data_IF_402663745080
#
_entry.id   IF_402663745080
#
_cell.length_a   1.000
_cell.length_b   1.000
_cell.length_c   1.000
_cell.angle_alpha   90.00
_cell.angle_beta   90.00
_cell.angle_gamma   90.00
#
_symmetry.space_group_name_H-M   'P 1'
#
loop_
_entity.id
_entity.type
_entity.pdbx_description
1 polymer ?
#
# COMPACT_ATOMS: atom_id res chain seq x y z
N UNK A 1 15.63 29.90 -17.42
CA UNK A 1 13.77 29.16 -17.86
C UNK A 1 13.65 28.18 -17.75
N UNK A 2 14.88 27.28 -18.21
CA UNK A 2 14.49 25.42 -18.32
C UNK A 2 14.57 25.17 -16.93
N UNK A 3 15.18 25.96 -15.78
CA UNK A 3 15.27 25.10 -14.18
C UNK A 3 13.44 25.80 -13.93
N UNK A 4 13.15 26.48 -14.39
CA UNK A 4 11.45 26.89 -13.55
C UNK A 4 10.59 25.85 -14.12
N UNK A 5 10.73 25.44 -15.99
CA UNK A 5 10.24 24.69 -16.30
C UNK A 5 10.22 22.81 -15.52
N UNK A 6 11.43 23.03 -15.46
CA UNK A 6 11.62 21.61 -14.87
C UNK A 6 11.25 21.43 -13.14
N UNK A 7 11.38 22.76 -12.46
CA UNK A 7 10.91 22.42 -11.34
C UNK A 7 9.35 22.09 -11.02
N UNK A 8 8.27 22.73 -11.96
CA UNK A 8 7.03 22.72 -12.15
C UNK A 8 6.38 21.46 -12.80
N UNK A 9 7.54 20.89 -13.49
CA UNK A 9 7.41 19.27 -13.91
C UNK A 9 7.71 18.20 -13.16
N UNK A 10 8.79 18.54 -12.10
CA UNK A 10 9.14 17.91 -11.06
C UNK A 10 7.65 17.83 -10.16
N UNK A 11 7.46 19.27 -9.86
CA UNK A 11 6.26 19.09 -8.78
C UNK A 11 5.10 18.77 -8.92
N UNK A 12 4.54 18.41 -10.08
CA UNK A 12 3.74 18.06 -10.83
C UNK A 12 3.98 16.53 -11.14
N UNK A 13 5.19 16.32 -10.94
CA UNK A 13 5.29 14.45 -10.66
C UNK A 13 5.02 13.99 -9.04
N UNK A 14 5.89 14.79 -8.31
CA UNK A 14 5.64 14.54 -6.94
C UNK A 14 4.35 14.85 -6.56
N UNK A 15 3.40 15.52 -6.91
CA UNK A 15 2.13 16.18 -6.69
C UNK A 15 1.05 14.77 -6.61
N UNK A 16 1.39 13.80 -8.15
CA UNK A 16 0.83 13.29 -8.65
C UNK A 16 1.14 11.68 -7.75
N UNK A 17 2.57 11.75 -7.64
CA UNK A 17 2.72 10.17 -6.54
C UNK A 17 1.90 10.64 -5.62
N UNK A 18 1.79 11.37 -4.63
CA UNK A 18 0.88 11.76 -3.66
C UNK A 18 -0.53 11.67 -3.69
N UNK A 19 -0.88 12.23 -4.77
CA UNK A 19 -2.43 12.54 -5.39
C UNK A 19 -3.10 11.29 -5.42
N UNK A 20 -2.85 10.25 -6.08
CA UNK A 20 -2.89 8.95 -6.05
C UNK A 20 -3.56 8.06 -4.73
N UNK A 21 -2.06 7.70 -3.90
CA UNK A 21 -2.78 7.10 -2.93
C UNK A 21 -4.04 7.98 -2.00
N UNK A 22 -3.54 9.37 -2.07
CA UNK A 22 -4.80 10.32 -1.42
C UNK A 22 -5.99 9.95 -2.34
N UNK A 23 -6.77 9.77 -2.95
CA UNK A 23 -7.45 9.97 -4.12
C UNK A 23 -8.12 8.47 -3.94
N UNK A 24 -7.04 7.10 -3.42
CA UNK A 24 -7.50 5.96 -3.67
C UNK A 24 -8.13 5.92 -1.86
N UNK A 25 -7.75 6.68 -0.96
CA UNK A 25 -7.89 6.49 0.32
C UNK A 25 -9.61 7.60 0.71
N UNK A 26 -9.62 8.44 -0.09
CA UNK A 26 -10.87 9.25 -0.03
C UNK A 26 -11.84 8.80 -1.05
N UNK A 27 -11.61 7.66 -1.86
CA UNK A 27 -12.71 6.50 -2.28
C UNK A 27 -12.96 5.45 -1.64
N UNK A 28 -12.47 4.98 -0.12
CA UNK A 28 -12.25 4.11 0.22
C UNK A 28 -13.73 4.50 1.50
N UNK A 29 -13.11 5.95 1.98
CA UNK A 29 -13.72 6.66 2.79
C UNK A 29 -15.06 6.87 2.51
N UNK A 30 -15.61 7.59 1.29
CA UNK A 30 -16.88 7.72 0.59
C UNK A 30 -17.40 6.61 0.42
N UNK A 31 -16.94 5.32 0.21
CA UNK A 31 -17.80 4.37 0.03
C UNK A 31 -18.08 3.61 1.74
N UNK A 32 -16.90 3.31 2.07
CA UNK A 32 -17.18 2.48 4.14
C UNK A 32 -17.94 3.85 4.81
N UNK A 33 -17.44 4.76 4.75
CA UNK A 33 -17.98 6.10 5.69
C UNK A 33 -17.49 5.84 7.16
N UNK A 34 -16.12 5.08 7.27
CA UNK A 34 -15.76 4.83 8.66
C UNK A 34 -13.88 5.03 8.15
N UNK A 35 -13.28 5.39 8.76
CA UNK A 35 -11.35 5.66 8.45
C UNK A 35 -10.80 4.41 8.58
N UNK A 36 -10.70 3.96 7.23
CA UNK A 36 -10.21 2.39 7.54
C UNK A 36 -8.51 3.21 7.26
N UNK A 37 -7.59 2.22 8.48
CA UNK A 37 -6.04 2.74 8.94
C UNK A 37 -5.35 1.33 8.36
N UNK A 38 -5.99 0.43 7.69
CA UNK A 38 -5.46 -0.81 7.65
C UNK A 38 -4.97 -0.56 6.12
N UNK A 39 -5.19 0.18 5.12
CA UNK A 39 -4.78 0.32 3.75
C UNK A 39 -3.20 0.35 3.74
N UNK A 40 -2.59 0.92 5.16
CA UNK A 40 -1.05 1.09 4.84
C UNK A 40 -0.18 -0.23 4.85
N UNK A 41 -0.80 -0.81 5.69
CA UNK A 41 -0.38 -2.53 6.49
C UNK A 41 -0.43 -3.12 5.38
N UNK A 42 -1.77 -3.04 4.08
CA UNK A 42 -2.06 -4.18 3.00
C UNK A 42 -1.30 -3.77 2.03
N UNK A 43 -1.18 -2.43 1.81
CA UNK A 43 -0.12 -2.02 0.58
C UNK A 43 1.40 -2.50 1.11
N UNK A 44 1.71 -2.13 2.10
CA UNK A 44 3.56 -2.58 2.69
C UNK A 44 3.00 -4.18 2.25
N UNK A 45 2.00 -4.86 3.53
CA UNK A 45 2.30 -6.11 2.81
C UNK A 45 2.09 -7.16 0.94
N UNK A 46 1.65 -6.04 0.54
CA UNK A 46 2.06 -6.33 -1.34
C UNK A 46 3.23 -5.87 -1.96
N UNK A 47 3.85 -4.94 -1.16
CA UNK A 47 4.79 -4.33 -1.75
C UNK A 47 5.94 -5.30 -1.46
N UNK A 48 6.25 -5.79 -0.31
CA UNK A 48 7.11 -6.74 0.44
C UNK A 48 6.54 -7.66 -0.72
N UNK A 49 5.68 -8.30 -1.22
CA UNK A 49 5.32 -9.60 -1.36
C UNK A 49 5.56 -9.54 -3.35
N UNK A 50 5.57 -8.14 -3.97
CA UNK A 50 6.55 -8.34 -4.89
C UNK A 50 7.94 -8.15 -5.27
N UNK A 51 8.52 -7.42 -3.42
CA UNK A 51 10.05 -7.43 -3.54
C UNK A 51 10.39 -9.01 -3.69
N UNK A 52 9.63 -10.00 -2.76
CA UNK A 52 9.63 -11.64 -2.90
C UNK A 52 10.43 -12.08 -3.94
N UNK A 53 8.72 -11.99 -4.76
CA UNK A 53 8.48 -12.10 -6.10
C UNK A 53 9.54 -12.02 -6.90
N UNK A 54 10.07 -10.37 -7.36
CA UNK A 54 11.53 -10.04 -7.67
C UNK A 54 12.66 -10.82 -7.88
N UNK A 55 12.98 -10.91 -6.43
CA UNK A 55 13.90 -11.40 -5.67
C UNK A 55 14.09 -13.42 -6.54
N UNK A 56 12.77 -13.61 -6.35
CA UNK A 56 12.70 -15.46 -6.98
C UNK A 56 12.73 -15.13 -8.62
N UNK A 57 13.38 -14.07 -9.02
CA UNK A 57 13.30 -14.11 -10.54
C UNK A 57 12.43 -13.29 -11.38
N UNK A 58 11.08 -13.11 -11.00
CA UNK A 58 10.19 -12.44 -11.86
C UNK A 58 10.35 -11.03 -12.17
N UNK A 59 10.26 -10.83 -13.28
CA UNK A 59 10.40 -9.70 -13.93
C UNK A 59 9.50 -8.68 -13.51
N UNK A 60 9.88 -7.64 -13.46
CA UNK A 60 9.28 -6.61 -12.73
C UNK A 60 7.72 -6.29 -12.92
N UNK A 61 7.28 -6.45 -13.99
CA UNK A 61 5.90 -6.24 -14.25
C UNK A 61 5.14 -7.18 -13.87
N UNK A 62 5.95 -8.36 -13.77
CA UNK A 62 5.17 -9.97 -13.09
C UNK A 62 5.05 -9.61 -11.47
N UNK A 63 6.03 -9.38 -11.30
CA UNK A 63 6.32 -8.94 -10.16
C UNK A 63 5.09 -8.23 -9.09
N UNK A 64 5.26 -7.22 -10.09
CA UNK A 64 3.79 -5.76 -9.73
C UNK A 64 2.37 -6.27 -9.69
N UNK A 65 2.50 -7.24 -10.66
CA UNK A 65 1.06 -8.34 -10.75
C UNK A 65 0.82 -9.07 -9.35
N UNK A 66 2.15 -9.61 -8.81
CA UNK A 66 1.95 -10.26 -7.48
C UNK A 66 1.44 -9.73 -6.23
N UNK A 67 2.06 -8.49 -6.15
CA UNK A 67 2.02 -7.45 -5.49
C UNK A 67 0.30 -7.24 -5.22
N UNK A 68 -0.03 -7.01 -6.12
CA UNK A 68 -1.47 -6.22 -6.76
C UNK A 68 -2.33 -7.63 -6.17
N UNK A 69 -1.65 -8.51 -6.52
CA UNK A 69 -2.84 -10.09 -6.25
C UNK A 69 -2.65 -10.71 -4.40
N UNK A 70 -1.57 -10.38 -4.06
CA UNK A 70 -1.47 -10.40 -2.81
C UNK A 70 -2.06 -9.10 -2.07
N UNK A 71 -1.65 -8.01 -1.73
CA UNK A 71 -2.49 -6.82 -1.52
C UNK A 71 -3.99 -7.00 -1.75
N UNK A 72 -4.84 -7.22 -2.89
CA UNK A 72 -5.86 -7.61 -3.08
C UNK A 72 -6.61 -8.56 -2.27
N UNK A 73 -5.65 -9.46 -2.36
CA UNK A 73 -6.20 -11.21 -1.39
C UNK A 73 -6.71 -11.21 0.32
N UNK A 74 -5.19 -10.11 0.35
CA UNK A 74 -5.18 -9.76 1.75
C UNK A 74 -6.18 -8.76 2.29
N UNK A 75 -6.41 -8.14 0.97
CA UNK A 75 -7.05 -7.12 1.63
C UNK A 75 -8.81 -7.37 1.94
N UNK A 76 -9.35 -8.40 0.99
CA UNK A 76 -10.35 -9.05 0.79
C UNK A 76 -10.82 -10.05 1.83
N UNK A 77 -10.13 -10.65 2.69
CA UNK A 77 -9.60 -11.67 3.32
C UNK A 77 -9.85 -11.05 4.98
N UNK A 78 -9.05 -9.84 5.14
CA UNK A 78 -9.41 -9.16 6.48
C UNK A 78 -10.43 -8.45 6.21
N UNK A 79 -11.29 -7.96 5.22
CA UNK A 79 -12.69 -6.99 4.78
C UNK A 79 -13.67 -8.15 5.36
N UNK A 80 -14.04 -9.27 5.09
CA UNK A 80 -14.49 -10.30 5.24
C UNK A 80 -14.50 -10.81 6.68
N UNK A 81 -13.25 -10.96 7.08
CA UNK A 81 -13.30 -11.97 8.65
C UNK A 81 -13.10 -10.69 9.68
N UNK A 82 -12.51 -9.41 9.37
CA UNK A 82 -12.43 -8.68 10.48
C UNK A 82 -13.27 -7.51 10.36
N UNK A 83 -13.57 -6.65 9.84
CA UNK A 83 -14.26 -5.63 9.30
C UNK A 83 -15.90 -5.55 8.92
N UNK A 84 -15.73 -6.22 7.84
CA UNK A 84 -17.40 -6.46 8.01
C UNK A 84 -18.47 -7.01 9.07
N UNK A 85 -18.04 -7.89 9.82
CA UNK A 85 -18.56 -8.20 11.19
C UNK A 85 -18.53 -6.97 12.14
N UNK A 86 -17.24 -6.17 12.41
CA UNK A 86 -17.97 -5.10 13.01
C UNK A 86 -18.26 -3.54 12.76
N UNK A 87 -18.02 -3.66 11.20
CA UNK A 87 -19.07 -2.46 10.56
C UNK A 87 -20.34 -2.33 11.02
N UNK A 88 -21.36 -3.86 10.96
CA UNK A 88 -22.56 -3.90 11.45
C UNK A 88 -22.59 -3.55 12.58
N UNK A 89 -21.60 -2.95 13.57
CA UNK A 89 -21.62 -2.36 15.10
C UNK A 89 -21.75 -1.11 15.61
N UNK A 90 -21.09 -0.92 14.47
CA UNK A 90 -21.13 0.87 14.65
C UNK A 90 -19.81 1.10 13.90
N UNK A 91 -19.49 2.61 13.82
CA UNK A 91 -18.26 2.77 13.40
C UNK A 91 -17.23 3.01 13.74
N UNK A 92 -17.34 2.90 15.29
CA UNK A 92 -16.14 3.25 15.80
C UNK A 92 -15.58 1.43 16.28
N UNK A 93 -16.60 0.29 16.60
CA UNK A 93 -15.79 -0.96 16.48
C UNK A 93 -15.08 -0.94 15.15
N UNK A 94 -15.52 -0.46 14.30
CA UNK A 94 -14.75 -0.61 12.51
C UNK A 94 -13.51 -0.13 12.35
N UNK A 95 -13.16 1.03 13.28
CA UNK A 95 -12.29 1.94 13.09
C UNK A 95 -11.15 1.11 14.30
N UNK A 96 -11.59 0.29 14.92
CA UNK A 96 -10.66 -0.20 16.16
C UNK A 96 -10.35 -1.54 15.56
N UNK A 97 -10.90 -2.15 14.55
CA UNK A 97 -10.73 -3.29 14.14
C UNK A 97 -9.84 -3.17 12.39
N UNK A 98 -9.74 -2.05 11.88
CA UNK A 98 -9.08 -1.70 10.99
C UNK A 98 -7.31 -1.33 11.98
N UNK A 99 -7.64 -0.70 12.63
CA UNK A 99 -6.39 -0.43 13.57
C UNK A 99 -5.52 -1.72 14.07
N UNK A 100 -6.11 -2.63 14.35
CA UNK A 100 -5.87 -3.72 15.23
C UNK A 100 -5.43 -4.29 13.68
N UNK A 101 -6.17 -4.98 12.71
CA UNK A 101 -5.55 -5.36 11.56
C UNK A 101 -4.53 -4.71 10.79
N UNK A 102 -3.85 -3.32 10.72
CA UNK A 102 -3.00 -2.31 10.53
C UNK A 102 -1.73 -3.04 11.64
N UNK A 103 -1.96 -2.90 12.22
CA UNK A 103 -0.65 -3.48 13.45
C UNK A 103 -0.12 -5.05 13.18
N UNK A 104 -1.42 -6.28 12.81
CA UNK A 104 -1.11 -7.30 12.86
C UNK A 104 -0.52 -7.49 11.65
N UNK A 105 -1.14 -7.02 10.21
CA UNK A 105 -0.31 -6.62 9.08
C UNK A 105 1.40 -6.34 8.74
N UNK A 106 1.91 -5.27 9.74
CA UNK A 106 2.94 -4.49 10.16
C UNK A 106 3.60 -5.25 10.65
N UNK A 107 3.32 -6.04 11.90
CA UNK A 107 4.60 -6.89 12.28
C UNK A 107 4.39 -8.43 11.65
N UNK A 108 3.41 -9.19 11.02
CA UNK A 108 3.82 -10.15 10.39
C UNK A 108 4.98 -9.55 9.19
N UNK A 109 4.83 -8.66 8.68
CA UNK A 109 6.44 -8.00 7.87
C UNK A 109 7.46 -7.80 8.83
N UNK A 110 7.33 -7.06 9.71
CA UNK A 110 8.56 -7.15 10.92
C UNK A 110 9.09 -8.42 10.98
N UNK A 111 8.23 -9.10 11.63
CA UNK A 111 8.99 -10.47 11.91
C UNK A 111 9.53 -11.37 10.90
N UNK A 112 9.02 -10.93 9.43
CA UNK A 112 9.78 -12.33 8.26
C UNK A 112 10.66 -10.94 7.96
N UNK A 113 10.94 -9.82 7.53
CA UNK A 113 11.54 -8.74 7.15
C UNK A 113 12.97 -8.06 7.56
N UNK A 114 12.04 -7.61 9.19
CA UNK A 114 12.97 -6.67 10.07
C UNK A 114 12.31 -5.50 9.77
N UNK A 115 13.11 -4.73 10.50
CA UNK A 115 12.68 -2.99 10.58
C UNK A 115 13.46 -2.11 9.32
N UNK A 116 14.56 -2.90 8.94
CA UNK A 116 15.20 -2.21 7.49
C UNK A 116 14.78 -2.15 6.42
N UNK A 117 14.49 -1.08 5.48
CA UNK A 117 13.92 -0.44 4.70
C UNK A 117 14.38 -1.41 3.41
N UNK A 118 13.52 -2.19 2.80
CA UNK A 118 14.06 -3.10 1.73
C UNK A 118 13.91 -2.39 0.34
N UNK A 119 14.76 -2.09 -0.47
CA UNK A 119 14.45 -1.80 -2.20
C UNK A 119 14.76 -2.90 -3.05
N UNK A 120 14.57 -2.44 -4.30
CA UNK A 120 14.95 -3.74 -5.85
C UNK A 120 15.97 -2.76 -5.56
N UNK A 121 17.57 -4.35 -5.94
CA UNK A 121 18.41 -4.39 -6.85
C UNK A 121 18.71 -4.18 -8.02
N UNK A 122 18.15 -3.43 -8.43
CA UNK A 122 18.00 -1.98 -9.63
C UNK A 122 19.56 -1.64 -9.85
N UNK A 123 19.68 -1.51 -11.20
CA UNK A 123 21.28 -0.64 -11.38
C UNK A 123 20.40 0.79 -11.26
N UNK A 124 20.80 1.97 -10.85
CA UNK A 124 20.30 3.12 -10.92
C UNK A 124 20.49 3.22 -12.40
N UNK A 125 19.12 3.24 -13.13
CA UNK A 125 18.98 3.79 -14.28
C UNK A 125 18.85 5.68 -14.19
N UNK A 126 20.15 6.47 -14.73
CA UNK A 126 20.24 7.88 -14.98
C UNK A 126 18.49 8.03 -15.86
N UNK A 127 18.07 8.80 -14.72
CA UNK A 127 16.78 9.72 -15.17
C UNK A 127 17.17 10.94 -16.49
N UNK A 128 17.14 10.20 -17.34
CA UNK A 128 17.87 11.08 -18.57
C UNK A 128 16.41 11.90 -18.97
#
# INVERSE_FOLDING_TARGET
MVLILQALVNGLVSGALLAVPAIGFTAMFAVLRFPNFSVSGIATLGAFAGYVAYGAGLQMVGSLLVAFAVAGGVGLLFDKVAHLPLVKQGALPAAIASIATGLVLENVVRLGFGNEPRGYDRPIARDL
#
